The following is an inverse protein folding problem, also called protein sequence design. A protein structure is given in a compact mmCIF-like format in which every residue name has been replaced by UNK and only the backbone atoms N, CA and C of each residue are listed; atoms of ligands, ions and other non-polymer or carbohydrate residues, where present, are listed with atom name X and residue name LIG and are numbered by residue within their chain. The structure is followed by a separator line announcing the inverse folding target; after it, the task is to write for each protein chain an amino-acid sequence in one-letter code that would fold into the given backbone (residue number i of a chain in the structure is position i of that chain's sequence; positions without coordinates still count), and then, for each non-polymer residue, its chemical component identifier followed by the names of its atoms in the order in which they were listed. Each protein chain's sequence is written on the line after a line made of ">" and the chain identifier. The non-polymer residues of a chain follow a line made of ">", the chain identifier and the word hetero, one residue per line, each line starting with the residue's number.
data_IF_636038752168
#
_entry.id   IF_636038752168
#
_cell.length_a   1.000
_cell.length_b   1.000
_cell.length_c   1.000
_cell.angle_alpha   90.00
_cell.angle_beta   90.00
_cell.angle_gamma   90.00
#
_symmetry.space_group_name_H-M   'P 1'
#
loop_
_entity.id
_entity.type
_entity.pdbx_description
1 polymer ?
#
# COMPACT_ATOMS: atom_id res chain seq x y z
N UNK A 1 -15.47 6.79 5.90
CA UNK A 1 -14.36 5.62 6.22
C UNK A 1 -13.42 6.58 5.34
N UNK A 2 -12.44 6.27 6.44
CA UNK A 2 -10.87 7.07 6.19
C UNK A 2 -10.37 6.11 5.14
N UNK A 3 -9.87 6.47 3.83
CA UNK A 3 -9.34 5.48 2.71
C UNK A 3 -7.96 4.74 3.39
N UNK A 4 -7.40 5.47 4.15
CA UNK A 4 -6.25 4.34 4.81
C UNK A 4 -7.08 2.69 5.75
N UNK A 5 -8.05 3.52 6.34
CA UNK A 5 -9.13 2.13 6.89
C UNK A 5 -9.35 0.94 5.82
N UNK A 6 -9.16 1.12 4.58
CA UNK A 6 -9.44 -0.02 3.94
C UNK A 6 -8.03 -0.86 3.58
N UNK A 7 -6.82 -0.45 3.98
CA UNK A 7 -5.97 -1.16 4.15
C UNK A 7 -6.10 -2.15 5.36
N UNK A 8 -6.13 -1.76 6.61
CA UNK A 8 -6.59 -2.67 7.39
C UNK A 8 -7.53 -4.18 7.62
N UNK A 9 -8.59 -4.09 6.57
CA UNK A 9 -9.15 -5.50 6.12
C UNK A 9 -8.42 -6.69 5.65
N UNK A 10 -7.46 -6.14 5.69
CA UNK A 10 -6.73 -7.51 5.05
C UNK A 10 -6.30 -8.41 5.89
N UNK A 11 -6.73 -9.87 5.68
CA UNK A 11 -7.32 -10.47 7.08
C UNK A 11 -6.14 -11.21 7.64
N UNK A 12 -5.49 -11.52 8.64
CA UNK A 12 -4.68 -11.36 9.52
C UNK A 12 -4.46 -12.62 10.41
N UNK A 13 -4.90 -13.63 9.35
CA UNK A 13 -4.61 -14.76 10.14
C UNK A 13 -3.10 -14.79 9.89
N UNK A 14 -2.40 -14.86 11.31
CA UNK A 14 -0.92 -15.02 11.66
C UNK A 14 -0.70 -16.77 12.01
N UNK A 15 0.36 -17.24 11.75
CA UNK A 15 0.58 -18.67 11.84
C UNK A 15 1.95 -18.75 10.74
N UNK A 16 3.48 -18.61 11.40
CA UNK A 16 4.17 -19.01 10.67
C UNK A 16 4.51 -19.52 9.05
N UNK A 17 4.94 -18.63 8.25
CA UNK A 17 4.42 -18.31 7.02
C UNK A 17 6.31 -19.48 7.04
N UNK A 18 5.42 -20.97 5.91
CA UNK A 18 6.30 -21.99 6.07
C UNK A 18 6.28 -22.15 4.55
N UNK A 19 5.67 -21.49 3.46
CA UNK A 19 6.39 -21.49 2.21
C UNK A 19 6.71 -20.07 1.83
N UNK A 20 7.33 -19.98 0.53
CA UNK A 20 7.83 -18.34 -0.17
C UNK A 20 6.65 -17.46 -0.34
N UNK A 21 5.11 -18.40 -0.57
CA UNK A 21 3.98 -17.43 -0.67
C UNK A 21 3.62 -17.21 0.45
N UNK A 22 3.21 -17.65 1.44
CA UNK A 22 3.19 -17.04 2.30
C UNK A 22 4.03 -15.79 2.97
N UNK A 23 5.11 -15.86 3.13
CA UNK A 23 5.99 -14.65 3.67
C UNK A 23 5.71 -13.88 2.57
N UNK A 24 5.59 -13.63 1.12
CA UNK A 24 5.25 -12.77 0.36
C UNK A 24 4.00 -12.20 0.72
N UNK A 25 2.68 -13.18 0.91
CA UNK A 25 1.53 -12.17 1.57
C UNK A 25 1.85 -11.76 3.11
N UNK A 26 2.91 -11.99 3.80
CA UNK A 26 3.16 -11.35 5.24
C UNK A 26 3.73 -9.82 5.08
N UNK A 27 4.39 -10.38 3.71
CA UNK A 27 4.64 -8.60 3.18
C UNK A 27 4.25 -8.10 2.85
N UNK A 28 3.36 -7.90 1.92
CA UNK A 28 2.24 -7.27 1.46
C UNK A 28 1.28 -6.54 2.35
N UNK A 29 1.48 -7.60 3.41
CA UNK A 29 0.58 -6.79 4.98
C UNK A 29 0.91 -6.03 5.52
N UNK A 30 2.36 -6.24 5.88
CA UNK A 30 3.18 -5.42 6.76
C UNK A 30 3.34 -4.03 5.69
N UNK A 31 3.11 -4.11 4.55
CA UNK A 31 3.05 -2.70 3.83
C UNK A 31 1.69 -2.27 4.23
N UNK A 32 0.44 -3.03 3.45
CA UNK A 32 -0.84 -2.12 4.03
C UNK A 32 -1.28 -1.91 5.48
N UNK A 33 -0.56 -2.65 6.66
CA UNK A 33 -0.39 -1.93 7.95
C UNK A 33 0.31 -0.37 8.14
N UNK A 34 1.78 -0.43 7.24
CA UNK A 34 2.85 0.99 7.44
C UNK A 34 1.61 2.05 6.50
N UNK A 35 0.62 1.64 5.16
CA UNK A 35 0.34 2.62 4.38
C UNK A 35 -0.93 3.31 5.46
N UNK A 36 -1.62 1.88 6.31
CA UNK A 36 -2.97 2.31 6.91
C UNK A 36 -3.10 3.45 8.35
N UNK A 37 -1.31 3.60 8.47
CA UNK A 37 -0.92 4.48 9.34
C UNK A 37 -0.60 6.18 8.65
N UNK A 38 -0.76 5.71 7.39
CA UNK A 38 -0.63 7.63 7.18
C UNK A 38 -2.27 7.97 6.95
N UNK A 39 -2.17 9.83 7.40
CA UNK A 39 -2.73 10.17 8.13
C UNK A 39 -3.29 11.47 6.97
N UNK A 40 -4.04 11.55 5.94
CA UNK A 40 -4.20 12.44 5.22
C UNK A 40 -4.41 13.72 6.03
N UNK A 41 -4.81 13.64 7.57
CA UNK A 41 -5.47 14.80 8.27
C UNK A 41 -4.60 15.48 8.46
N UNK A 42 -2.93 15.05 8.81
CA UNK A 42 -1.34 15.85 8.97
C UNK A 42 -0.78 16.05 8.02
N UNK A 43 -1.56 16.04 6.54
CA UNK A 43 -0.89 16.92 5.80
C UNK A 43 -0.97 18.26 5.66
N UNK A 44 -0.30 19.23 6.00
CA UNK A 44 -0.62 20.19 6.44
C UNK A 44 0.58 21.33 5.53
N UNK A 45 1.17 20.78 5.03
CA UNK A 45 2.61 21.43 4.10
C UNK A 45 2.72 20.52 2.55
N UNK A 46 3.79 21.38 1.40
CA UNK A 46 4.27 20.89 0.38
C UNK A 46 5.13 19.81 0.76
N UNK A 47 6.03 19.91 2.20
CA UNK A 47 6.48 19.00 2.50
C UNK A 47 6.40 17.72 2.71
N UNK A 48 5.19 17.61 4.00
CA UNK A 48 4.14 16.88 4.41
C UNK A 48 3.41 15.67 3.49
N UNK A 49 3.39 16.56 2.08
CA UNK A 49 2.51 16.00 0.89
C UNK A 49 3.48 15.33 0.35
N UNK A 50 4.58 16.06 0.21
CA UNK A 50 6.13 15.20 -0.85
C UNK A 50 6.34 13.94 -0.14
N UNK A 51 6.56 13.92 1.15
CA UNK A 51 6.81 12.99 2.23
C UNK A 51 5.52 11.63 1.94
N UNK A 52 4.49 12.41 1.62
CA UNK A 52 3.26 11.40 1.76
C UNK A 52 3.28 10.70 0.23
N UNK A 53 3.50 10.96 -0.82
CA UNK A 53 4.10 10.94 -2.14
C UNK A 53 5.10 9.89 -2.27
N UNK A 54 5.96 10.51 -1.76
CA UNK A 54 7.45 9.34 -1.95
C UNK A 54 7.05 7.90 -0.80
N UNK A 55 6.48 8.20 0.57
CA UNK A 55 5.85 6.96 0.74
C UNK A 55 5.29 5.82 -0.29
N UNK A 56 3.90 6.18 -0.49
CA UNK A 56 3.90 5.72 -1.80
C UNK A 56 4.09 5.03 -2.77
N UNK A 57 4.97 5.47 -3.18
CA UNK A 57 5.64 5.34 -4.70
C UNK A 57 6.81 4.64 -4.08
N UNK A 58 7.40 4.72 -2.73
CA UNK A 58 8.09 3.40 -2.45
C UNK A 58 7.32 2.21 -1.90
N UNK A 59 6.70 2.26 -1.56
CA UNK A 59 5.72 1.05 -1.31
C UNK A 59 5.12 0.18 -2.65
N UNK A 60 4.66 0.94 -3.47
CA UNK A 60 4.46 0.48 -4.89
C UNK A 60 5.43 -0.26 -5.63
N UNK A 61 7.37 0.14 -5.38
CA UNK A 61 7.79 -0.66 -5.94
C UNK A 61 8.22 -1.77 -5.02
N UNK A 62 8.16 -1.35 -3.91
CA UNK A 62 8.09 -2.67 -3.14
C UNK A 62 6.93 -4.34 -3.26
N UNK A 63 5.65 -3.34 -3.60
CA UNK A 63 4.90 -4.26 -3.75
C UNK A 63 5.09 -4.98 -5.33
N UNK A 64 5.35 -4.24 -6.11
CA UNK A 64 6.16 -4.67 -7.67
C UNK A 64 7.07 -5.58 -7.10
N UNK A 65 8.26 -5.45 -6.89
CA UNK A 65 9.47 -5.96 -6.70
C UNK A 65 8.71 -7.74 -5.78
N UNK A 66 8.20 -8.15 -4.95
CA UNK A 66 7.35 -8.79 -4.75
C UNK A 66 6.43 -9.63 -6.03
N UNK A 67 5.60 -8.93 -6.43
CA UNK A 67 5.07 -9.76 -7.32
C UNK A 67 5.75 -10.03 -8.32
N UNK A 68 6.90 -9.32 -8.93
CA UNK A 68 8.00 -9.92 -9.79
C UNK A 68 8.60 -11.44 -9.37
N UNK A 69 9.18 -11.38 -8.29
CA UNK A 69 9.14 -12.94 -7.64
C UNK A 69 8.36 -13.78 -7.90
N UNK A 70 7.13 -13.93 -8.38
CA UNK A 70 6.27 -14.65 -7.95
C UNK A 70 5.21 -15.00 -9.28
N UNK A 71 5.70 -14.28 -9.94
CA UNK A 71 5.15 -14.00 -11.69
C UNK A 71 5.35 -15.36 -12.54
N UNK A 72 6.17 -16.34 -11.68
CA UNK A 72 6.49 -18.04 -13.06
C UNK A 72 5.19 -18.81 -11.77
N UNK A 73 4.76 -18.51 -10.66
CA UNK A 73 3.92 -19.40 -10.01
C UNK A 73 2.61 -19.21 -9.59
N UNK A 74 1.87 -19.99 -9.63
CA UNK A 74 0.50 -20.43 -9.34
C UNK A 74 -0.04 -20.08 -8.05
N UNK A 75 0.69 -18.81 -7.18
CA UNK A 75 0.42 -18.18 -6.43
C UNK A 75 -0.75 -16.87 -6.61
N UNK A 76 -1.97 -17.37 -6.67
CA UNK A 76 -3.48 -16.19 -7.30
C UNK A 76 -3.39 -15.10 -5.98
N UNK A 77 -3.31 -15.75 -4.78
CA UNK A 77 -3.45 -14.92 -3.16
C UNK A 77 -2.57 -13.76 -3.60
N UNK A 78 -1.33 -13.81 -3.84
CA UNK A 78 -0.34 -12.83 -3.79
C UNK A 78 -0.50 -12.02 -4.84
N UNK A 79 -0.54 -12.28 -6.07
CA UNK A 79 -1.36 -11.44 -7.06
C UNK A 79 -2.21 -10.76 -6.92
N UNK A 80 -3.09 -11.46 -6.16
CA UNK A 80 -4.72 -10.69 -5.83
C UNK A 80 -4.24 -9.46 -5.15
N UNK A 81 -3.59 -10.33 -3.80
CA UNK A 81 -3.55 -9.21 -3.01
C UNK A 81 -2.67 -7.87 -3.11
N UNK A 82 -1.96 -8.01 -4.43
CA UNK A 82 -0.49 -7.14 -4.74
C UNK A 82 -1.41 -5.85 -5.72
N UNK A 83 -2.12 -6.41 -5.78
CA UNK A 83 -3.02 -5.35 -7.17
C UNK A 83 -4.23 -4.64 -6.17
N UNK A 84 -4.91 -5.19 -5.55
CA UNK A 84 -5.46 -4.86 -4.49
C UNK A 84 -4.90 -3.59 -3.91
N UNK A 85 -3.70 -3.82 -2.95
CA UNK A 85 -2.78 -2.78 -2.80
C UNK A 85 -1.84 -1.56 -3.79
N UNK A 86 -2.09 -1.92 -4.94
CA UNK A 86 -1.34 -1.14 -5.66
C UNK A 86 -2.85 -0.22 -6.31
N UNK A 87 -3.50 -0.61 -6.07
CA UNK A 87 -4.90 0.25 -6.69
C UNK A 87 -5.56 0.97 -5.58
N UNK A 88 -5.39 0.46 -4.18
CA UNK A 88 -5.31 1.36 -3.09
C UNK A 88 -4.29 2.26 -2.91
N UNK A 89 -2.93 2.08 -3.44
CA UNK A 89 -1.70 3.15 -3.50
C UNK A 89 -2.41 4.50 -4.39
N UNK A 90 -2.38 4.22 -5.93
CA UNK A 90 -3.22 4.77 -6.66
C UNK A 90 -4.14 5.59 -6.43
N UNK A 91 -5.52 5.26 -5.72
CA UNK A 91 -6.43 5.64 -5.08
C UNK A 91 -5.99 7.05 -4.02
N UNK A 92 -5.01 6.47 -3.22
CA UNK A 92 -4.14 7.27 -2.17
C UNK A 92 -3.59 8.61 -2.51
N UNK A 93 -3.03 8.71 -3.95
CA UNK A 93 -2.04 9.30 -4.68
C UNK A 93 -2.92 10.34 -5.50
N UNK A 94 -3.94 9.88 -5.95
CA UNK A 94 -5.01 10.77 -6.73
C UNK A 94 -5.37 11.55 -5.69
N UNK A 95 -5.92 11.09 -4.60
CA UNK A 95 -6.41 11.87 -3.23
C UNK A 95 -5.43 13.18 -2.65
N UNK A 96 -4.20 12.64 -2.33
CA UNK A 96 -3.29 13.43 -2.41
C UNK A 96 -2.80 14.20 -3.31
N UNK A 97 -3.22 14.01 -4.32
CA UNK A 97 -2.49 15.00 -5.63
C UNK A 97 -3.31 16.11 -6.16
N UNK A 98 -4.98 15.64 -5.65
CA UNK A 98 -6.26 16.43 -5.60
C UNK A 98 -6.50 17.46 -4.28
N UNK A 99 -5.69 17.22 -2.96
CA UNK A 99 -5.06 18.34 -2.46
C UNK A 99 -4.45 19.43 -2.34
N UNK A 100 -3.22 18.62 -3.22
CA UNK A 100 -2.43 20.19 -4.06
C UNK A 100 -3.31 20.99 -4.59
N UNK A 101 -4.26 20.57 -5.74
CA UNK A 101 -5.25 21.35 -6.38
C UNK A 101 -5.80 22.38 -5.35
N UNK A 102 -5.91 22.30 -4.06
CA UNK A 102 -6.85 22.90 -3.17
C UNK A 102 -6.11 23.97 -2.47
N UNK A 103 -4.66 23.09 -1.70
CA UNK A 103 -4.01 24.07 -1.18
C UNK A 103 -3.36 24.99 -1.63
N UNK A 104 -2.94 25.31 -3.27
CA UNK A 104 -2.39 26.12 -3.92
C UNK A 104 -2.93 27.03 -4.84
N UNK A 105 -4.44 26.76 -4.80
CA UNK A 105 -5.22 27.81 -5.31
C UNK A 105 -6.01 29.07 -4.07
#
# INVERSE_FOLDING_TARGET
>A
MDLFSAFSSIDYQSIRANTPAEMAVKRLNGIGEALSSLDISAIHSRDDMARALWTLDTADKCIRMILTEFRSVRTKDVVRQAKSLIDLIEAARDEVSSYRGMVLS
#
